data_IF_388999098607
#
_entry.id   IF_388999098607
#
_cell.length_a   1.000
_cell.length_b   1.000
_cell.length_c   1.000
_cell.angle_alpha   90.00
_cell.angle_beta   90.00
_cell.angle_gamma   90.00
#
_symmetry.space_group_name_H-M   'P 1'
#
loop_
_entity.id
_entity.type
_entity.pdbx_description
1 polymer ?
#
# COMPACT_ATOMS: atom_id res chain seq x y z
N UNK A 1 -8.30 1.15 -2.35
CA UNK A 1 -8.49 1.83 -2.77
C UNK A 1 -8.04 1.27 -4.46
N UNK A 2 -8.18 2.01 -5.43
CA UNK A 2 -7.58 1.91 -7.02
C UNK A 2 -6.54 1.92 -6.94
N UNK A 3 -5.71 1.43 -7.94
CA UNK A 3 -4.36 1.90 -7.93
C UNK A 3 -4.03 3.45 -8.93
N UNK A 4 -4.73 3.41 -9.42
CA UNK A 4 -4.78 5.56 -9.90
C UNK A 4 -4.94 6.22 -9.09
N UNK A 5 -5.82 5.78 -7.83
CA UNK A 5 -5.41 6.33 -6.11
C UNK A 5 -4.26 6.38 -5.64
N UNK A 6 -4.34 5.05 -5.59
CA UNK A 6 -2.53 4.93 -4.81
C UNK A 6 -1.44 5.91 -5.50
N UNK A 7 -1.18 5.49 -6.78
CA UNK A 7 -0.31 6.77 -7.51
C UNK A 7 -0.86 8.45 -7.63
N UNK A 8 -1.22 8.79 -6.86
CA UNK A 8 -1.42 10.06 -6.44
C UNK A 8 -1.20 10.50 -4.78
N UNK A 9 -0.94 9.32 -3.94
CA UNK A 9 -0.93 9.40 -2.61
C UNK A 9 0.61 10.29 -2.48
N UNK A 10 1.46 10.53 -1.79
CA UNK A 10 2.87 11.66 -1.50
C UNK A 10 2.82 11.31 -0.02
N UNK A 11 4.09 12.31 -0.07
CA UNK A 11 4.51 12.45 1.63
C UNK A 11 3.69 13.37 2.51
N UNK A 12 3.17 12.89 3.25
CA UNK A 12 2.73 13.53 4.56
C UNK A 12 0.88 13.23 4.21
N UNK A 13 0.38 11.91 3.15
CA UNK A 13 -0.46 11.76 3.15
C UNK A 13 -0.70 10.38 4.20
N UNK A 14 -2.05 10.17 4.48
CA UNK A 14 -2.59 9.13 5.48
C UNK A 14 -3.37 8.24 4.34
N UNK A 15 -2.92 6.78 5.04
CA UNK A 15 -3.80 5.83 4.29
C UNK A 15 -3.96 5.07 5.82
N UNK A 16 -5.70 4.42 5.51
CA UNK A 16 -5.94 3.09 6.59
C UNK A 16 -5.63 1.84 5.47
N UNK A 17 -4.41 1.12 6.33
CA UNK A 17 -4.76 0.00 5.55
C UNK A 17 -5.59 -1.51 6.11
N UNK A 18 -6.33 -2.10 5.57
CA UNK A 18 -6.95 -3.09 6.23
C UNK A 18 -6.51 -4.75 5.88
N UNK A 19 -5.82 -5.15 6.94
CA UNK A 19 -5.54 -6.32 7.07
C UNK A 19 -6.26 -7.04 6.43
N UNK A 20 -6.02 -8.12 5.75
CA UNK A 20 -6.64 -9.17 5.35
C UNK A 20 -6.72 -10.58 6.53
N UNK A 21 -6.47 -10.73 7.27
CA UNK A 21 -6.18 -11.27 8.53
C UNK A 21 -7.24 -10.78 9.38
N UNK A 22 -8.29 -10.39 9.17
CA UNK A 22 -9.78 -10.05 9.77
C UNK A 22 -9.54 -8.89 10.54
N UNK A 23 -8.30 -7.75 10.12
CA UNK A 23 -8.02 -6.83 10.21
C UNK A 23 -7.19 -6.53 11.51
N UNK A 24 -6.65 -8.15 11.94
CA UNK A 24 -5.81 -8.14 13.07
C UNK A 24 -4.67 -6.92 13.18
N UNK A 25 -4.34 -6.47 12.30
CA UNK A 25 -3.10 -5.46 12.12
C UNK A 25 -3.47 -4.56 11.46
N UNK A 26 -4.70 -3.98 11.20
CA UNK A 26 -5.27 -3.20 10.39
C UNK A 26 -4.83 -1.52 11.49
N UNK A 27 -4.64 -0.76 10.28
CA UNK A 27 -3.53 0.55 10.82
C UNK A 27 -3.69 1.82 9.94
N UNK A 28 -3.82 2.85 10.67
CA UNK A 28 -3.64 4.34 9.89
C UNK A 28 -1.66 3.94 9.25
N UNK A 29 -1.36 4.23 8.31
CA UNK A 29 -0.23 5.26 8.00
C UNK A 29 0.17 6.14 7.28
N UNK A 30 1.09 7.11 8.03
CA UNK A 30 1.19 8.41 7.75
C UNK A 30 2.18 8.75 6.71
N UNK A 31 1.94 8.15 5.42
CA UNK A 31 3.42 7.94 4.49
C UNK A 31 4.15 9.09 4.46
N UNK A 32 5.85 8.15 4.64
CA UNK A 32 6.98 8.97 4.32
C UNK A 32 7.25 8.70 2.63
N UNK A 33 7.09 7.46 2.59
CA UNK A 33 7.51 7.30 0.81
C UNK A 33 6.83 6.50 0.48
N UNK A 34 6.59 6.40 -0.53
CA UNK A 34 5.62 4.80 -1.87
C UNK A 34 5.72 4.92 -2.83
N UNK A 35 5.75 3.38 -2.93
CA UNK A 35 6.29 2.67 -4.74
C UNK A 35 5.13 1.57 -4.68
N UNK A 36 5.34 1.75 -6.10
CA UNK A 36 3.73 0.57 -7.00
C UNK A 36 4.96 0.03 -7.37
N UNK A 37 4.60 -1.67 -7.00
CA UNK A 37 5.80 -2.55 -7.96
C UNK A 37 5.05 -3.40 -8.93
N UNK A 38 4.80 -3.35 -10.17
CA UNK A 38 4.52 -4.10 -11.00
C UNK A 38 5.29 -5.25 -11.37
N UNK A 39 3.86 -6.38 -11.09
CA UNK A 39 4.75 -7.47 -11.89
C UNK A 39 5.75 -7.79 -13.01
N UNK A 40 6.38 -8.28 -13.21
CA UNK A 40 7.43 -8.55 -14.44
C UNK A 40 6.19 -9.19 -15.43
N UNK A 41 6.76 -8.88 -16.32
CA UNK A 41 5.82 -9.22 -17.80
C UNK A 41 5.64 -10.48 -18.21
N UNK A 42 6.52 -11.47 -16.78
CA UNK A 42 6.38 -12.78 -16.65
C UNK A 42 5.99 -13.81 -16.16
N UNK A 43 4.74 -13.12 -15.94
CA UNK A 43 3.88 -13.67 -14.46
C UNK A 43 2.65 -13.00 -14.48
N UNK A 44 1.69 -14.16 -15.01
CA UNK A 44 0.41 -14.14 -15.12
C UNK A 44 -0.35 -13.73 -13.60
N UNK A 45 0.01 -13.54 -13.18
CA UNK A 45 -0.70 -13.48 -11.57
C UNK A 45 0.06 -12.02 -11.00
N UNK A 46 -1.33 -11.75 -10.26
CA UNK A 46 -0.69 -10.39 -9.14
C UNK A 46 -0.89 -8.85 -9.23
N UNK A 47 -1.81 -8.68 -8.83
CA UNK A 47 -2.42 -6.93 -8.21
C UNK A 47 -0.87 -6.47 -7.84
N UNK A 48 -1.09 -5.17 -8.77
CA UNK A 48 0.54 -4.45 -8.47
C UNK A 48 0.68 -4.26 -6.73
N UNK A 49 2.00 -4.47 -6.46
CA UNK A 49 2.16 -4.26 -5.20
C UNK A 49 2.51 -2.80 -4.51
N UNK A 50 1.77 -2.70 -3.29
CA UNK A 50 2.22 -0.97 -2.90
C UNK A 50 3.29 -1.38 -1.73
N UNK A 51 4.15 -1.03 -2.06
CA UNK A 51 5.12 -0.61 -1.22
C UNK A 51 5.12 0.96 0.11
N UNK A 52 4.79 0.68 1.35
CA UNK A 52 4.93 2.02 2.00
C UNK A 52 5.47 2.04 3.21
N UNK A 53 6.36 2.60 3.20
CA UNK A 53 7.52 3.65 4.43
C UNK A 53 6.55 4.71 5.49
N UNK A 54 6.01 4.75 6.27
CA UNK A 54 5.69 5.63 7.35
C UNK A 54 6.73 6.07 7.88
N UNK A 55 5.81 7.44 8.48
CA UNK A 55 7.26 8.52 9.09
C UNK A 55 7.43 8.38 10.50
N UNK A 56 7.56 7.35 11.10
CA UNK A 56 7.07 6.61 12.21
C UNK A 56 8.30 5.42 12.31
N UNK A 57 8.39 4.91 11.12
CA UNK A 57 9.45 3.76 11.06
C UNK A 57 8.87 2.42 10.64
N UNK A 58 7.77 2.84 10.43
CA UNK A 58 6.33 1.47 9.85
C UNK A 58 6.39 1.30 8.49
N UNK A 59 6.98 -0.21 7.90
CA UNK A 59 6.74 -0.23 6.76
C UNK A 59 5.62 -1.59 5.95
N UNK A 60 5.11 -1.27 4.89
CA UNK A 60 3.94 -2.06 4.62
C UNK A 60 4.23 -2.41 3.01
N UNK A 61 3.64 -3.82 2.92
CA UNK A 61 3.92 -4.14 1.33
C UNK A 61 2.55 -4.68 1.80
N UNK A 62 1.54 -4.24 0.40
CA UNK A 62 0.31 -4.21 0.59
C UNK A 62 -0.55 -4.86 -0.68
N UNK A 63 -1.83 -4.91 -1.11
CA UNK A 63 -2.07 -4.14 -2.38
C UNK A 63 -2.81 -3.27 -2.41
N UNK A 64 -3.39 -2.65 -3.71
CA UNK A 64 -3.65 -1.47 -3.41
C UNK A 64 -5.34 -1.65 -2.93
N UNK A 65 -5.89 -2.45 -2.97
CA UNK A 65 -7.37 -2.75 -2.57
C UNK A 65 -7.33 -2.84 -0.78
N UNK A 66 -6.69 -3.09 -0.45
CA UNK A 66 -6.22 -3.05 1.13
C UNK A 66 -6.29 -1.85 1.96
N UNK A 67 -6.00 -0.70 1.02
CA UNK A 67 -6.11 0.38 1.19
C UNK A 67 -7.02 1.62 1.29
N UNK A 68 -7.22 1.94 2.57
CA UNK A 68 -8.60 2.97 2.15
C UNK A 68 -8.04 4.47 2.24
#
# INVERSE_FOLDING_TARGET
>A
MTLKEVRKLHNGDEVFWNDPDDGLTSRHITIQSIKVLAPDDDKDYGDEIVCIHGKNGDELECFAHELS
#
